data_IF_643218976037
#
_entry.id   IF_643218976037
#
_cell.length_a   1.000
_cell.length_b   1.000
_cell.length_c   1.000
_cell.angle_alpha   90.00
_cell.angle_beta   90.00
_cell.angle_gamma   90.00
#
_symmetry.space_group_name_H-M   'P 1'
#
loop_
_entity.id
_entity.type
_entity.pdbx_description
1 polymer ?
#
# COMPACT_ATOMS: atom_id res chain seq x y z
N UNK A 1 1.78 2.09 16.09
CA UNK A 1 2.78 1.47 16.39
C UNK A 1 4.38 2.29 16.43
N UNK A 2 5.11 2.28 16.77
CA UNK A 2 6.09 2.78 17.11
C UNK A 2 7.50 1.78 17.28
N UNK A 3 8.41 1.42 16.61
CA UNK A 3 9.71 0.41 16.70
C UNK A 3 10.54 1.03 17.07
N UNK A 4 10.75 2.19 17.27
CA UNK A 4 12.12 2.91 17.70
C UNK A 4 13.47 2.46 18.74
N UNK A 5 12.47 1.74 20.14
CA UNK A 5 13.46 1.36 20.85
C UNK A 5 13.88 -0.08 20.82
N UNK A 6 13.40 -0.70 19.39
CA UNK A 6 13.53 -2.39 19.49
C UNK A 6 14.86 -2.11 18.43
N UNK A 7 15.86 -3.41 19.15
CA UNK A 7 17.36 -4.02 18.51
C UNK A 7 17.04 -4.40 17.26
N UNK A 8 15.82 -5.39 16.97
CA UNK A 8 15.89 -6.17 15.73
C UNK A 8 14.69 -5.60 14.97
N UNK A 9 14.38 -6.24 13.94
CA UNK A 9 14.06 -5.69 12.74
C UNK A 9 12.79 -6.62 12.97
N UNK A 10 11.77 -5.40 13.15
CA UNK A 10 10.04 -5.68 13.13
C UNK A 10 9.25 -5.93 12.22
N UNK A 11 8.09 -6.82 11.47
CA UNK A 11 7.54 -6.46 10.58
C UNK A 11 6.66 -5.53 11.10
N UNK A 12 5.61 -4.76 10.28
CA UNK A 12 4.79 -3.92 10.04
C UNK A 12 3.64 -4.52 9.85
N UNK A 13 2.45 -3.61 9.11
CA UNK A 13 1.15 -4.41 8.73
C UNK A 13 1.28 -4.85 7.66
N UNK A 14 0.82 -6.04 7.28
CA UNK A 14 0.81 -7.01 6.02
C UNK A 14 -0.92 -7.30 6.47
N UNK A 15 -1.75 -6.72 4.98
CA UNK A 15 -2.88 -7.09 4.53
C UNK A 15 -2.86 -7.79 3.51
N UNK A 16 -3.09 -8.89 3.26
CA UNK A 16 -3.42 -9.49 2.17
C UNK A 16 -5.10 -9.95 1.71
N UNK A 17 -5.28 -9.29 0.83
CA UNK A 17 -6.72 -9.53 0.16
C UNK A 17 -7.06 -10.64 -0.40
N UNK A 18 -8.09 -11.50 0.10
CA UNK A 18 -8.33 -12.75 -0.79
C UNK A 18 -9.23 -12.66 -2.01
N UNK A 19 -9.50 -13.40 -2.88
CA UNK A 19 -9.98 -13.52 -4.08
C UNK A 19 -11.62 -12.81 -4.50
N UNK A 20 -12.02 -12.87 -3.37
CA UNK A 20 -12.94 -12.38 -3.48
C UNK A 20 -13.53 -11.06 -3.41
N UNK A 21 -14.24 -10.56 -4.54
CA UNK A 21 -15.02 -8.83 -4.28
C UNK A 21 -14.67 -8.30 -3.19
N UNK A 22 -14.08 -7.59 -2.37
CA UNK A 22 -13.22 -7.11 -0.57
C UNK A 22 -13.24 -4.87 -0.45
N UNK A 23 -13.90 -5.30 0.35
CA UNK A 23 -13.44 -3.74 0.21
C UNK A 23 -12.62 -3.40 1.76
N UNK A 24 -11.81 -2.86 1.24
CA UNK A 24 -10.50 -2.45 2.38
C UNK A 24 -10.39 -0.81 2.84
N UNK A 25 -10.79 -0.84 3.75
CA UNK A 25 -9.98 0.93 4.16
C UNK A 25 -9.34 0.74 5.50
N UNK A 26 -8.38 1.68 5.29
CA UNK A 26 -7.11 1.76 6.27
C UNK A 26 -7.42 3.40 6.76
N UNK A 27 -7.39 3.66 7.82
CA UNK A 27 -7.38 5.29 8.04
C UNK A 27 -6.78 5.29 9.69
N UNK A 28 -5.75 6.81 9.40
CA UNK A 28 -5.14 7.06 10.71
C UNK A 28 -4.08 6.19 11.80
N UNK A 29 -3.51 5.57 10.39
CA UNK A 29 -2.35 4.54 11.12
C UNK A 29 -1.23 6.09 10.79
N UNK A 30 -0.43 5.30 12.19
CA UNK A 30 0.56 5.97 12.27
C UNK A 30 1.93 4.97 12.71
N UNK A 31 3.49 4.52 11.73
CA UNK A 31 3.82 3.77 12.08
C UNK A 31 5.56 3.97 11.89
N UNK A 32 6.63 4.25 12.74
CA UNK A 32 7.65 4.39 12.89
C UNK A 32 8.62 3.04 12.52
N UNK A 33 9.89 3.18 11.78
CA UNK A 33 10.18 1.31 11.51
C UNK A 33 9.48 0.56 11.32
N UNK A 34 8.37 0.53 10.53
CA UNK A 34 7.66 -0.59 10.42
C UNK A 34 7.12 -0.50 8.84
N UNK A 35 7.04 -1.19 8.18
CA UNK A 35 6.73 -1.15 6.54
C UNK A 35 4.95 -1.70 6.58
N UNK A 36 4.00 -0.55 5.89
CA UNK A 36 2.45 -1.16 5.32
C UNK A 36 2.79 -2.11 4.39
N UNK A 37 2.12 -3.14 4.46
CA UNK A 37 2.27 -3.76 3.03
C UNK A 37 0.68 -4.47 2.51
N UNK A 38 0.54 -4.01 1.43
CA UNK A 38 -0.98 -4.87 1.03
C UNK A 38 -0.48 -5.20 0.21
N UNK A 39 -0.83 -6.84 -0.55
CA UNK A 39 -1.10 -7.87 -1.39
C UNK A 39 -2.48 -8.27 -1.73
N UNK A 40 -2.53 -8.59 -3.07
CA UNK A 40 -3.40 -8.73 -3.80
C UNK A 40 -4.50 -7.65 -3.69
N UNK A 41 -5.30 -7.27 -5.38
CA UNK A 41 -5.61 -5.95 -5.47
C UNK A 41 -7.39 -6.30 -4.64
N UNK A 42 -7.75 -5.55 -3.74
CA UNK A 42 -9.31 -5.34 -3.19
C UNK A 42 -10.11 -5.02 -4.84
N UNK A 43 -11.37 -5.22 -4.72
CA UNK A 43 -11.99 -3.84 -5.48
C UNK A 43 -12.40 -2.44 -5.13
N UNK A 44 -12.18 -2.65 -3.55
CA UNK A 44 -11.92 -0.84 -3.48
C UNK A 44 -10.62 -0.75 -2.49
N UNK A 45 -10.22 0.09 -2.60
CA UNK A 45 -8.97 0.63 -1.45
C UNK A 45 -9.22 1.98 -1.29
N UNK A 46 -9.33 1.90 0.02
CA UNK A 46 -9.25 3.50 0.68
C UNK A 46 -8.29 3.46 1.78
N UNK A 47 -7.08 4.48 1.57
CA UNK A 47 -5.97 4.94 2.35
C UNK A 47 -6.27 6.23 3.29
N UNK A 48 -6.84 6.53 3.92
CA UNK A 48 -6.76 8.01 4.66
C UNK A 48 -5.72 8.33 5.91
N UNK A 49 -5.10 8.92 5.97
CA UNK A 49 -4.29 9.83 7.18
C UNK A 49 -3.28 8.60 7.32
N UNK A 50 -2.23 8.42 6.93
CA UNK A 50 -1.34 7.44 6.68
C UNK A 50 0.19 8.02 6.76
N UNK A 51 0.22 8.07 7.68
CA UNK A 51 1.78 8.41 8.31
C UNK A 51 2.56 7.12 8.39
N UNK A 52 3.71 6.55 7.36
CA UNK A 52 4.39 5.32 7.98
C UNK A 52 5.68 5.39 7.49
N UNK A 53 6.80 5.28 8.24
CA UNK A 53 8.69 5.30 8.38
C UNK A 53 9.24 3.90 7.97
N UNK A 54 9.88 3.68 7.43
CA UNK A 54 10.77 2.47 7.40
C UNK A 54 12.38 2.92 6.94
N UNK A 55 12.96 2.52 7.65
CA UNK A 55 14.86 2.93 7.21
C UNK A 55 15.03 2.01 5.69
N UNK A 56 15.42 3.12 4.87
CA UNK A 56 15.65 2.46 3.79
C UNK A 56 16.66 1.19 3.38
N UNK A 57 17.62 0.91 4.28
CA UNK A 57 18.65 -0.18 4.64
C UNK A 57 17.43 -1.09 4.97
N UNK A 58 16.20 -1.36 5.10
CA UNK A 58 15.10 -2.49 5.88
C UNK A 58 14.67 -2.56 4.54
N UNK A 59 14.07 -1.52 3.67
CA UNK A 59 13.02 -1.23 2.72
C UNK A 59 11.96 -0.03 2.53
N UNK A 60 11.10 -0.43 1.57
CA UNK A 60 9.96 0.45 1.52
C UNK A 60 9.39 0.86 3.19
N UNK A 61 8.62 1.91 3.19
CA UNK A 61 7.83 2.61 4.44
C UNK A 61 6.35 1.85 3.77
N UNK A 62 5.86 1.94 2.37
CA UNK A 62 4.79 1.51 2.01
C UNK A 62 5.32 0.89 0.66
N UNK A 63 4.41 -0.74 1.11
CA UNK A 63 4.33 -1.42 -0.46
C UNK A 63 2.92 -2.09 -1.06
N UNK A 64 2.83 -1.75 -2.52
CA UNK A 64 1.53 -1.89 -2.49
C UNK A 64 1.53 -2.55 -3.96
N UNK A 65 1.22 -4.08 -3.92
CA UNK A 65 1.75 -5.56 -5.11
C UNK A 65 0.36 -5.67 -5.18
N UNK A 66 -0.11 -5.74 -5.70
CA UNK A 66 -1.32 -5.94 -6.65
C UNK A 66 -1.08 -7.50 -7.49
N UNK A 67 0.06 -7.26 -7.99
CA UNK A 67 0.20 -8.44 -8.92
C UNK A 67 -1.15 -9.79 -8.89
N UNK A 68 -1.64 -9.72 -9.80
CA UNK A 68 -2.45 -10.81 -10.15
C UNK A 68 -2.27 -11.98 -10.63
N UNK A 69 -1.15 -12.31 -11.74
CA UNK A 69 -0.36 -13.41 -11.82
C UNK A 69 0.08 -14.50 -10.91
N UNK A 70 0.39 -14.11 -10.05
CA UNK A 70 0.52 -15.22 -8.60
C UNK A 70 -0.18 -16.52 -8.34
N UNK A 71 -1.50 -15.86 -8.90
CA UNK A 71 -2.58 -16.57 -8.62
C UNK A 71 -3.42 -17.38 -9.68
N UNK A 72 -2.61 -18.46 -9.96
CA UNK A 72 -2.92 -19.51 -10.81
C UNK A 72 -4.50 -20.63 -11.06
N UNK A 73 -5.42 -19.77 -10.19
CA UNK A 73 -6.37 -20.70 -9.92
C UNK A 73 -7.58 -19.69 -9.70
N UNK A 74 -7.72 -19.93 -11.03
CA UNK A 74 -9.09 -18.99 -10.96
C UNK A 74 -9.52 -17.84 -11.74
N UNK A 75 -9.55 -17.10 -12.42
CA UNK A 75 -10.24 -15.82 -13.18
C UNK A 75 -10.80 -14.85 -11.95
N UNK A 76 -9.42 -13.68 -11.69
CA UNK A 76 -9.60 -12.65 -11.08
C UNK A 76 -10.08 -11.68 -11.99
N UNK A 77 -11.53 -11.59 -11.29
CA UNK A 77 -12.05 -10.20 -12.09
C UNK A 77 -12.42 -9.17 -10.84
N UNK A 78 -11.49 -8.07 -11.12
CA UNK A 78 -11.79 -6.76 -10.74
C UNK A 78 -12.97 -6.95 -11.56
N UNK A 79 -14.40 -7.30 -10.82
CA UNK A 79 -15.69 -7.06 -11.38
C UNK A 79 -16.51 -5.70 -11.81
N UNK A 80 -15.55 -4.99 -12.47
CA UNK A 80 -16.31 -3.58 -13.20
C UNK A 80 -15.72 -2.50 -11.47
N UNK A 81 -16.11 -1.35 -12.32
CA UNK A 81 -16.09 -0.36 -11.00
C UNK A 81 -14.82 -0.27 -9.59
N UNK A 82 -13.87 -0.94 -10.21
CA UNK A 82 -12.62 -0.49 -9.13
C UNK A 82 -12.23 0.93 -8.88
N UNK A 83 -12.06 1.04 -7.53
CA UNK A 83 -11.48 2.04 -6.93
C UNK A 83 -10.47 2.57 -6.17
N UNK A 84 -9.42 3.13 -6.12
CA UNK A 84 -8.36 3.21 -5.59
C UNK A 84 -8.37 4.99 -4.92
N UNK A 85 -8.51 5.18 -3.39
CA UNK A 85 -8.31 6.33 -2.83
C UNK A 85 -7.78 6.72 -1.88
N UNK A 86 -6.50 7.62 -2.24
CA UNK A 86 -5.59 7.59 -1.38
C UNK A 86 -5.54 9.28 -1.02
N UNK A 87 -5.73 9.26 0.45
CA UNK A 87 -5.64 11.03 0.89
C UNK A 87 -4.86 10.75 2.25
N UNK A 88 -4.02 12.28 2.01
CA UNK A 88 -3.31 12.41 3.16
C UNK A 88 -2.58 11.38 3.93
N UNK A 89 -1.28 10.69 2.29
CA UNK A 89 -0.75 9.46 2.61
C UNK A 89 1.11 9.93 2.48
N UNK A 90 1.63 9.47 3.83
CA UNK A 90 2.84 10.25 4.02
C UNK A 90 3.70 8.52 4.00
N UNK A 91 4.15 8.30 3.18
CA UNK A 91 5.15 6.60 3.17
C UNK A 91 6.72 7.97 3.11
N UNK A 92 7.61 7.68 4.08
CA UNK A 92 9.01 8.32 4.11
C UNK A 92 9.97 7.03 4.78
N UNK A 93 11.17 7.67 4.34
CA UNK A 93 12.46 6.93 5.14
C UNK A 93 13.07 7.92 6.48
N UNK A 94 14.15 7.55 6.49
CA UNK A 94 14.88 7.82 7.90
C UNK A 94 15.31 9.15 7.61
N UNK A 95 15.44 9.90 6.17
CA UNK A 95 15.78 11.31 5.72
C UNK A 95 14.83 12.02 5.29
N UNK A 96 13.48 11.28 5.41
CA UNK A 96 12.29 12.17 5.16
C UNK A 96 11.91 12.21 3.30
N UNK A 97 12.21 11.51 2.82
CA UNK A 97 12.03 11.23 1.82
C UNK A 97 11.35 10.46 1.41
N UNK A 98 10.21 10.18 0.04
CA UNK A 98 9.47 9.11 -0.18
C UNK A 98 9.97 7.82 -0.16
N UNK A 99 9.25 7.11 0.60
CA UNK A 99 9.59 5.45 0.70
C UNK A 99 8.33 4.57 0.19
N UNK A 100 8.48 4.34 -0.83
CA UNK A 100 7.46 3.35 -1.80
C UNK A 100 8.17 2.39 -2.66
N UNK A 101 7.07 1.21 -2.72
CA UNK A 101 7.45 0.16 -3.81
C UNK A 101 5.48 -0.09 -4.18
N UNK A 102 5.78 0.38 -5.54
CA UNK A 102 4.40 0.25 -5.78
C UNK A 102 4.49 -0.43 -7.55
N UNK A 103 3.67 -1.63 -7.32
CA UNK A 103 4.05 -2.74 -8.91
C UNK A 103 2.67 -1.67 -9.77
N UNK A 104 1.72 -2.31 -10.45
CA UNK A 104 0.90 -1.39 -11.08
C UNK A 104 -0.57 -1.45 -10.22
N UNK A 105 -0.74 -0.20 -10.90
CA UNK A 105 -2.40 0.38 -10.04
C UNK A 105 -3.08 -0.08 -11.36
N UNK A 106 -4.39 -0.71 -11.07
CA UNK A 106 -5.31 -1.38 -12.20
C UNK A 106 -6.70 -1.14 -11.84
N UNK A 107 -6.97 -0.16 -10.72
CA UNK A 107 -7.99 0.36 -10.11
C UNK A 107 -8.84 0.86 -11.34
N UNK A 108 -10.41 1.15 -11.76
CA UNK A 108 -9.95 1.85 -12.71
C UNK A 108 -10.44 3.11 -12.33
N UNK A 109 -10.82 3.59 -11.31
CA UNK A 109 -11.03 5.37 -10.98
C UNK A 109 -10.07 5.14 -9.51
N UNK A 110 -8.97 6.20 -9.94
CA UNK A 110 -8.06 6.17 -8.96
C UNK A 110 -7.71 7.61 -8.34
N UNK A 111 -8.38 8.12 -7.49
CA UNK A 111 -8.50 9.29 -6.30
C UNK A 111 -6.96 9.94 -5.95
N UNK A 112 -6.49 10.31 -5.68
CA UNK A 112 -4.96 10.69 -5.04
C UNK A 112 -5.18 12.50 -4.40
N UNK A 113 -4.98 12.50 -3.09
CA UNK A 113 -5.37 13.98 -2.44
C UNK A 113 -3.70 13.80 -1.75
N UNK A 114 -3.18 14.80 -1.68
CA UNK A 114 -1.95 15.00 -0.56
C UNK A 114 -1.15 13.95 0.06
N UNK A 115 -0.44 13.34 -1.45
CA UNK A 115 0.74 11.91 -0.92
C UNK A 115 2.27 12.78 -1.60
N UNK A 116 2.75 12.22 -0.57
CA UNK A 116 4.23 12.50 -0.90
C UNK A 116 5.16 11.77 -1.90
N UNK A 117 4.24 10.88 -2.92
CA UNK A 117 4.39 10.12 -3.74
C UNK A 117 3.79 10.02 -5.36
N UNK A 118 4.46 9.62 -6.27
CA UNK A 118 4.08 9.34 -7.64
C UNK A 118 3.75 7.99 -7.40
N UNK A 119 2.49 7.53 -7.90
CA UNK A 119 1.74 6.61 -8.63
C UNK A 119 2.48 5.85 -10.25
N UNK A 120 2.76 4.76 -10.25
CA UNK A 120 3.11 3.84 -11.47
C UNK A 120 2.04 4.36 -12.70
N UNK A 121 2.23 4.87 -13.68
CA UNK A 121 1.57 5.11 -14.75
C UNK A 121 1.15 3.99 -14.99
N UNK A 122 -0.50 4.19 -15.56
CA UNK A 122 -1.47 2.49 -16.09
C UNK A 122 -0.34 2.08 -17.24
N UNK A 123 -0.10 0.85 -17.04
CA UNK A 123 0.72 0.73 -18.46
C UNK A 123 0.00 0.48 -19.17
N UNK A 124 -0.12 1.10 -20.85
CA UNK A 124 -1.02 0.88 -21.64
C UNK A 124 -0.96 -1.02 -22.29
#
# INVERSE_FOLDING_TARGET
>A
MDNRQVAYKLRGIQISSGNAPSFVAITNVRMTRATLELHNQPQHLFLRNINVMQTSAIGPALKMHFDLRKDVRGQFMARQDTLLSLANVHAINENGQSSVDIDRINHQTVNVEAVNFSLPKRGG
#
